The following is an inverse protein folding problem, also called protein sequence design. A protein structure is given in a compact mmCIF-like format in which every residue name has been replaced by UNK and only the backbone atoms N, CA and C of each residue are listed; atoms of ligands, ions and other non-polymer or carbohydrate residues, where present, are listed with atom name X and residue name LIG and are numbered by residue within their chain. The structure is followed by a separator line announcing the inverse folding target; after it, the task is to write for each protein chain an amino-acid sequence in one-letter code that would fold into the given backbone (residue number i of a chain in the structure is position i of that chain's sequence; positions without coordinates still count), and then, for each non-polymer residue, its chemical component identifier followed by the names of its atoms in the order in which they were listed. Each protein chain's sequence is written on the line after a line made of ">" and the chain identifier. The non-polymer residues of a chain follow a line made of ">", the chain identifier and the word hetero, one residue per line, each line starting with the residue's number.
data_IF_511067662390
#
_entry.id   IF_511067662390
#
_cell.length_a   1.000
_cell.length_b   1.000
_cell.length_c   1.000
_cell.angle_alpha   90.00
_cell.angle_beta   90.00
_cell.angle_gamma   90.00
#
_symmetry.space_group_name_H-M   'P 1'
#
loop_
_entity.id
_entity.type
_entity.pdbx_description
1 polymer ?
#
# COMPACT_ATOMS: atom_id res chain seq x y z
N UNK A 1 12.80 15.05 15.36
CA UNK A 1 14.27 14.60 14.60
C UNK A 1 14.64 13.80 13.61
N UNK A 2 15.30 13.87 12.58
CA UNK A 2 15.55 12.96 11.37
C UNK A 2 16.67 11.91 12.43
N UNK A 3 16.78 10.70 12.31
CA UNK A 3 18.22 10.28 13.06
C UNK A 3 18.68 9.01 11.83
N UNK A 4 19.77 9.08 11.50
CA UNK A 4 20.03 8.32 10.89
C UNK A 4 20.58 6.45 11.15
N UNK A 5 20.74 5.99 10.15
CA UNK A 5 20.48 4.53 10.27
C UNK A 5 21.35 4.02 11.56
N UNK A 6 22.65 4.31 11.44
CA UNK A 6 23.50 3.74 12.09
C UNK A 6 23.10 4.01 13.63
N UNK A 7 22.59 5.56 14.66
CA UNK A 7 22.16 5.66 15.92
C UNK A 7 20.42 5.25 16.21
N UNK A 8 20.15 4.78 14.96
CA UNK A 8 18.91 3.43 15.35
C UNK A 8 19.12 1.89 15.43
N UNK A 9 20.20 1.71 14.77
CA UNK A 9 20.95 0.45 14.96
C UNK A 9 21.35 0.43 16.02
N UNK A 10 22.18 1.35 16.89
CA UNK A 10 22.73 1.52 18.37
C UNK A 10 21.81 1.50 18.96
N UNK A 11 20.82 2.57 18.97
CA UNK A 11 19.71 2.19 19.81
C UNK A 11 19.27 0.72 20.14
N UNK A 12 18.73 -0.10 19.19
CA UNK A 12 18.35 -1.01 19.13
C UNK A 12 19.20 -2.09 19.60
N UNK A 13 20.05 -2.29 19.55
CA UNK A 13 21.46 -3.28 19.60
C UNK A 13 21.68 -3.14 21.36
N UNK A 14 22.07 -1.68 21.85
CA UNK A 14 21.92 -1.49 23.32
C UNK A 14 20.24 -1.65 23.94
N UNK A 15 19.35 -1.83 23.29
CA UNK A 15 18.21 -2.02 23.88
C UNK A 15 18.28 -3.58 24.18
N UNK A 16 18.71 -4.54 23.32
CA UNK A 16 18.29 -5.85 23.00
C UNK A 16 18.77 -6.62 24.25
N UNK A 17 18.63 -7.47 25.22
CA UNK A 17 18.79 -7.98 25.85
C UNK A 17 20.32 -9.03 25.67
N UNK A 18 20.38 -9.03 24.21
CA UNK A 18 21.50 -10.16 23.90
C UNK A 18 22.65 -8.98 23.43
N UNK A 19 22.40 -7.36 23.20
CA UNK A 19 23.05 -6.65 22.35
C UNK A 19 24.29 -6.06 23.75
N UNK A 20 22.93 -5.04 24.16
CA UNK A 20 23.65 -4.38 25.88
C UNK A 20 22.46 -4.01 27.07
N UNK A 21 21.55 -4.66 26.89
CA UNK A 21 20.81 -4.48 28.13
C UNK A 21 20.05 -3.02 28.81
N UNK A 22 20.78 -2.15 27.60
CA UNK A 22 20.14 -0.83 28.25
C UNK A 22 19.03 -0.35 28.56
N UNK A 23 18.76 0.35 29.35
CA UNK A 23 17.40 0.90 29.74
C UNK A 23 17.38 2.60 28.82
N UNK A 24 15.79 3.04 28.33
CA UNK A 24 16.14 3.73 27.91
C UNK A 24 16.83 5.47 28.72
N UNK A 25 16.78 5.70 29.93
CA UNK A 25 17.64 6.32 30.44
C UNK A 25 18.61 6.48 30.52
N UNK A 26 19.51 5.01 30.40
CA UNK A 26 20.99 5.36 30.52
C UNK A 26 21.10 5.51 28.86
N UNK A 27 20.72 5.41 27.53
CA UNK A 27 20.59 5.28 26.37
C UNK A 27 20.02 6.61 26.13
N UNK A 28 19.44 7.42 27.03
CA UNK A 28 19.22 8.74 27.03
C UNK A 28 20.23 9.78 27.23
N UNK A 29 21.19 9.32 28.14
CA UNK A 29 22.35 9.89 29.04
C UNK A 29 23.54 9.60 28.02
N UNK A 30 23.78 8.18 27.20
CA UNK A 30 24.40 8.39 26.30
C UNK A 30 24.41 9.07 24.79
N UNK A 31 23.18 9.11 24.44
CA UNK A 31 22.77 9.43 23.08
C UNK A 31 22.46 10.89 23.12
N UNK A 32 21.83 11.72 23.69
CA UNK A 32 21.47 12.22 24.26
C UNK A 32 19.64 12.31 23.55
N UNK A 33 18.98 11.20 22.55
CA UNK A 33 18.34 11.03 22.14
C UNK A 33 17.23 11.09 22.89
N UNK A 34 15.80 12.26 22.81
CA UNK A 34 14.55 12.35 23.36
C UNK A 34 14.29 10.56 23.81
N UNK A 35 13.62 10.45 25.08
CA UNK A 35 13.16 8.86 25.45
C UNK A 35 12.57 8.63 24.68
N UNK A 36 11.13 9.35 24.36
CA UNK A 36 10.05 8.85 23.30
C UNK A 36 10.54 8.55 22.28
N UNK A 37 11.86 9.40 21.64
CA UNK A 37 12.35 8.72 20.35
C UNK A 37 12.84 7.61 20.22
N UNK A 38 13.81 6.99 21.16
CA UNK A 38 14.54 6.00 21.60
C UNK A 38 13.20 4.58 21.88
N UNK A 39 12.45 4.81 22.61
CA UNK A 39 11.20 4.17 21.94
C UNK A 39 10.83 3.98 21.14
N UNK A 40 10.28 5.18 20.20
CA UNK A 40 9.34 4.71 18.70
C UNK A 40 10.65 3.86 18.09
N UNK A 41 11.41 4.28 18.37
CA UNK A 41 13.14 3.11 17.19
C UNK A 41 12.72 1.69 17.48
N UNK A 42 12.55 1.72 18.67
CA UNK A 42 12.69 0.29 19.49
C UNK A 42 11.34 -0.68 19.17
N UNK A 43 10.10 0.00 19.32
CA UNK A 43 9.03 -0.57 18.95
C UNK A 43 8.62 -0.20 17.56
N UNK A 44 9.39 0.81 16.68
CA UNK A 44 9.14 0.52 15.23
C UNK A 44 9.93 -1.23 14.50
N UNK A 45 10.96 -1.28 15.12
CA UNK A 45 11.81 -2.04 15.12
C UNK A 45 11.36 -3.78 15.20
N UNK A 46 10.70 -4.13 16.64
CA UNK A 46 9.59 -5.14 16.79
C UNK A 46 9.19 -5.46 15.22
N UNK A 47 7.97 -3.77 15.54
CA UNK A 47 6.93 -4.60 14.41
C UNK A 47 7.30 -4.68 13.18
N UNK A 48 8.42 -4.55 13.12
CA UNK A 48 9.10 -5.14 11.39
C UNK A 48 9.13 -6.22 11.19
N UNK A 49 9.73 -6.80 12.43
CA UNK A 49 9.95 -8.07 12.62
C UNK A 49 11.60 -8.59 13.40
N UNK A 50 12.20 -7.83 13.89
CA UNK A 50 12.67 -7.68 14.79
C UNK A 50 13.05 -8.46 16.04
N UNK A 51 13.45 -9.32 16.31
CA UNK A 51 13.59 -10.48 17.14
C UNK A 51 14.52 -10.48 18.47
N UNK A 52 14.20 -9.88 20.10
CA UNK A 52 15.14 -9.49 21.07
C UNK A 52 15.67 -9.97 21.14
N UNK A 53 15.19 -11.27 21.40
CA UNK A 53 15.97 -12.98 21.84
C UNK A 53 16.80 -13.36 21.34
N UNK A 54 16.17 -13.36 19.56
CA UNK A 54 17.35 -14.32 18.54
C UNK A 54 18.94 -14.22 18.87
N UNK A 55 19.33 -15.50 18.97
CA UNK A 55 20.53 -15.45 18.94
C UNK A 55 21.27 -16.32 17.65
N UNK A 56 22.15 -15.86 16.85
CA UNK A 56 23.02 -14.78 16.88
C UNK A 56 21.49 -13.58 16.88
N UNK A 57 22.67 -12.59 17.34
CA UNK A 57 21.89 -10.91 17.32
C UNK A 57 21.78 -10.60 16.13
N UNK A 58 20.27 -10.35 15.09
CA UNK A 58 20.31 -10.24 13.51
C UNK A 58 19.96 -8.60 13.81
N UNK A 59 20.28 -8.08 12.27
CA UNK A 59 19.42 -6.51 12.76
C UNK A 59 20.18 -6.56 11.32
N UNK A 60 18.87 -5.91 10.32
CA UNK A 60 18.86 -5.25 9.16
C UNK A 60 18.23 -3.94 8.86
N UNK A 61 18.72 -3.42 7.76
CA UNK A 61 18.52 -2.11 7.26
C UNK A 61 16.95 -1.72 7.34
N UNK A 62 16.65 -3.02 6.93
CA UNK A 62 14.91 -2.83 6.41
C UNK A 62 13.56 -2.79 8.33
N UNK A 63 14.35 -2.82 9.03
CA UNK A 63 13.73 -3.01 10.37
C UNK A 63 13.72 -1.40 10.79
N UNK A 64 14.75 -0.13 10.51
CA UNK A 64 15.25 0.39 10.66
C UNK A 64 15.08 1.65 10.23
N UNK A 65 15.03 1.34 8.58
CA UNK A 65 14.78 2.53 7.77
C UNK A 65 13.67 3.69 8.06
N UNK A 66 13.28 4.84 7.98
CA UNK A 66 12.32 5.67 7.62
C UNK A 66 11.44 5.60 6.84
N UNK A 67 9.94 4.70 6.64
CA UNK A 67 9.30 4.86 5.51
C UNK A 67 8.97 6.21 4.91
N UNK A 68 9.71 6.51 3.86
CA UNK A 68 9.08 7.52 3.08
C UNK A 68 8.08 8.67 3.71
N UNK A 69 7.99 9.53 4.35
CA UNK A 69 6.89 10.42 4.42
C UNK A 69 6.66 10.99 3.02
N UNK A 70 5.20 10.64 2.54
CA UNK A 70 4.61 11.11 1.50
C UNK A 70 4.68 13.07 1.87
N UNK A 71 5.85 13.88 1.03
CA UNK A 71 5.21 15.45 1.23
C UNK A 71 4.48 15.58 0.59
N UNK A 72 3.19 15.87 0.96
CA UNK A 72 2.21 16.57 0.44
C UNK A 72 2.52 17.52 0.45
N UNK A 73 3.35 18.14 -0.32
CA UNK A 73 3.91 19.48 -1.02
C UNK A 73 3.55 19.06 -2.59
N UNK A 74 2.06 19.49 -2.93
CA UNK A 74 1.54 20.01 -4.23
C UNK A 74 2.05 21.18 -4.27
N UNK A 75 3.39 21.52 -4.71
CA UNK A 75 3.85 22.24 -5.41
C UNK A 75 2.84 22.53 -6.51
N UNK A 76 1.78 23.19 -6.86
CA UNK A 76 1.55 24.20 -7.62
C UNK A 76 1.44 23.42 -9.05
N UNK A 77 1.27 22.25 -9.74
CA UNK A 77 1.21 21.84 -11.02
C UNK A 77 -0.17 22.14 -11.27
N UNK A 78 -1.15 22.94 -11.46
CA UNK A 78 -2.39 22.91 -11.11
C UNK A 78 -2.88 22.19 -13.07
N UNK A 79 -3.78 21.84 -13.21
CA UNK A 79 -4.12 20.84 -14.29
C UNK A 79 -3.64 19.51 -14.11
N UNK A 80 -4.85 18.11 -14.46
CA UNK A 80 -5.04 16.97 -14.54
C UNK A 80 -4.25 16.21 -13.72
N UNK A 81 -5.23 14.99 -12.86
CA UNK A 81 -6.39 14.50 -13.06
C UNK A 81 -7.10 14.12 -11.99
N UNK A 82 -8.21 14.23 -11.81
CA UNK A 82 -9.34 13.87 -11.00
C UNK A 82 -10.56 14.73 -11.05
N UNK A 83 -11.56 14.27 -12.69
CA UNK A 83 -13.06 14.26 -12.16
C UNK A 83 -13.79 13.81 -13.57
N UNK A 84 -13.52 12.63 -14.02
CA UNK A 84 -14.28 11.89 -14.83
C UNK A 84 -14.88 11.35 -14.54
N UNK A 85 -15.48 11.22 -13.26
CA UNK A 85 -16.85 10.61 -12.86
C UNK A 85 -18.15 11.31 -12.22
N UNK A 86 -18.51 12.70 -12.28
CA UNK A 86 -19.43 13.29 -11.86
C UNK A 86 -19.79 14.44 -12.63
N UNK A 87 -20.10 14.66 -14.25
CA UNK A 87 -20.84 15.12 -14.76
C UNK A 87 -21.24 14.79 -16.34
N UNK A 88 -21.70 14.47 -16.41
CA UNK A 88 -22.39 13.38 -17.49
C UNK A 88 -23.93 13.31 -17.38
N UNK A 89 -24.73 13.73 -16.82
CA UNK A 89 -26.18 12.93 -16.49
C UNK A 89 -26.88 15.00 -16.25
N UNK A 90 -26.51 16.31 -17.13
CA UNK A 90 -27.43 17.20 -17.10
C UNK A 90 -27.93 17.41 -18.46
N UNK A 91 -28.57 16.97 -18.93
CA UNK A 91 -29.32 17.33 -20.35
C UNK A 91 -29.50 18.48 -20.54
N UNK A 92 -29.33 18.76 -21.74
CA UNK A 92 -30.18 19.31 -22.92
C UNK A 92 -30.42 21.15 -22.61
N UNK A 93 -30.20 21.74 -22.55
CA UNK A 93 -30.75 23.36 -23.17
C UNK A 93 -31.28 22.87 -24.33
N UNK A 94 -32.31 23.18 -24.32
CA UNK A 94 -33.22 23.59 -25.82
C UNK A 94 -33.16 25.08 -26.62
N UNK A 95 -32.39 24.70 -27.35
CA UNK A 95 -32.59 26.18 -28.36
C UNK A 95 -32.46 25.48 -29.74
N UNK A 96 -33.81 25.42 -30.52
CA UNK A 96 -33.80 24.86 -31.93
C UNK A 96 -33.23 25.70 -33.06
N UNK A 97 -32.60 25.35 -33.91
CA UNK A 97 -32.01 26.06 -35.06
C UNK A 97 -31.91 24.65 -36.40
N UNK A 98 -33.14 24.83 -36.77
CA UNK A 98 -32.96 23.93 -38.39
C UNK A 98 -31.96 24.25 -39.20
N UNK A 99 -31.57 23.47 -39.93
CA UNK A 99 -30.85 23.42 -41.20
C UNK A 99 -31.28 21.76 -42.08
N UNK A 100 -32.25 22.08 -42.85
CA UNK A 100 -32.57 21.29 -43.55
C UNK A 100 -31.36 21.00 -44.71
N UNK A 101 -31.16 19.93 -44.90
CA UNK A 101 -30.67 18.94 -46.02
C UNK A 101 -30.34 17.85 -46.52
N UNK A 102 -32.15 16.81 -46.39
CA UNK A 102 -32.02 15.48 -47.85
C UNK A 102 -31.27 14.50 -47.65
N UNK A 103 -32.03 13.45 -47.19
CA UNK A 103 -31.81 11.92 -46.93
C UNK A 103 -31.63 11.51 -48.84
N UNK A 104 -30.49 10.03 -48.93
CA UNK A 104 -31.40 8.61 -48.85
C UNK A 104 -29.93 8.01 -48.16
N UNK A 105 -29.74 6.41 -48.22
CA UNK A 105 -30.53 5.63 -48.36
C UNK A 105 -30.85 4.22 -47.52
N UNK A 106 -31.64 3.35 -47.46
CA UNK A 106 -32.12 2.30 -46.21
C UNK A 106 -31.83 1.58 -46.93
N UNK A 107 -30.65 0.05 -46.95
CA UNK A 107 -30.64 -0.78 -47.12
C UNK A 107 -30.33 -2.03 -46.13
N UNK A 108 -31.15 -2.89 -45.96
CA UNK A 108 -30.80 -4.33 -45.72
C UNK A 108 -30.80 -4.34 -43.84
N UNK A 109 -31.19 -4.65 -43.51
CA UNK A 109 -31.71 -6.32 -43.49
C UNK A 109 -30.08 -7.08 -43.07
N UNK A 110 -30.39 -8.30 -42.22
CA UNK A 110 -31.16 -8.49 -41.06
C UNK A 110 -30.17 -9.80 -40.23
N UNK A 111 -30.92 -10.43 -38.94
CA UNK A 111 -30.76 -11.41 -38.25
C UNK A 111 -29.39 -11.50 -37.87
N UNK A 112 -29.02 -11.83 -36.56
CA UNK A 112 -29.50 -12.85 -35.53
C UNK A 112 -28.70 -12.87 -34.63
N UNK A 113 -29.21 -13.10 -33.31
CA UNK A 113 -28.52 -14.16 -31.79
C UNK A 113 -29.49 -15.44 -32.32
N UNK A 114 -28.26 -16.07 -31.56
CA UNK A 114 -28.53 -16.68 -30.06
C UNK A 114 -27.53 -16.83 -29.40
N UNK A 115 -27.17 -16.85 -28.12
CA UNK A 115 -27.69 -17.15 -27.27
C UNK A 115 -27.44 -18.95 -27.01
N UNK A 116 -26.51 -19.20 -25.64
CA UNK A 116 -26.65 -20.36 -24.79
C UNK A 116 -25.62 -20.93 -23.95
N UNK A 117 -26.51 -21.22 -22.56
CA UNK A 117 -25.83 -21.07 -20.99
C UNK A 117 -25.64 -22.39 -20.99
N UNK A 118 -24.29 -22.96 -19.41
CA UNK A 118 -24.39 -24.21 -19.07
C UNK A 118 -23.26 -24.73 -19.36
N UNK A 119 -22.57 -25.67 -18.29
CA UNK A 119 -22.90 -26.07 -16.89
C UNK A 119 -21.52 -26.46 -16.26
N UNK A 120 -21.29 -26.29 -14.74
CA UNK A 120 -20.61 -27.28 -13.74
C UNK A 120 -19.87 -28.44 -14.43
N UNK A 121 -19.06 -28.82 -13.68
CA UNK A 121 -18.62 -29.92 -12.96
C UNK A 121 -17.04 -29.89 -12.09
N UNK A 122 -17.13 -29.85 -10.81
CA UNK A 122 -15.76 -30.42 -10.04
C UNK A 122 -15.56 -31.91 -9.82
N UNK A 123 -14.37 -31.87 -10.06
CA UNK A 123 -14.26 -33.59 -8.96
C UNK A 123 -13.23 -33.37 -7.66
N UNK A 124 -13.47 -33.76 -6.62
CA UNK A 124 -12.79 -33.69 -5.13
C UNK A 124 -11.39 -34.91 -5.55
N UNK A 125 -10.86 -35.38 -4.96
CA UNK A 125 -9.78 -36.45 -5.06
C UNK A 125 -9.70 -36.16 -2.91
N UNK A 126 -9.74 -36.68 -2.28
CA UNK A 126 -9.55 -38.29 -1.85
C UNK A 126 -8.07 -38.67 -1.79
N UNK A 127 -7.44 -38.74 -1.07
CA UNK A 127 -5.97 -39.55 -1.18
C UNK A 127 -6.12 -40.13 0.70
N UNK A 128 -6.12 -41.47 0.78
CA UNK A 128 -6.18 -42.35 1.42
C UNK A 128 -4.75 -42.67 2.07
N UNK A 129 -5.01 -42.78 3.77
CA UNK A 129 -4.11 -43.60 4.11
C UNK A 129 -3.15 -44.92 3.54
N UNK A 130 -1.97 -45.29 3.80
CA UNK A 130 -1.13 -46.48 3.56
C UNK A 130 -0.43 -46.54 5.13
N UNK A 131 -0.64 -47.69 6.06
CA UNK A 131 0.12 -48.13 7.04
C UNK A 131 1.31 -49.39 6.37
N UNK A 132 2.38 -48.68 6.86
CA UNK A 132 3.20 -49.99 7.32
C UNK A 132 3.82 -49.69 8.58
#
# INVERSE_FOLDING_TARGET
>A
MPTDIATRAMVVALMAPTGGAKTTVEIHALTGLPIQTIRNIYARAIRRGFEPNERPVRLINAWLEDTPRPTNRLQETGHLVITKAMMDSHGSGRATANVVNKPPEIAGIVKNQPTTRKDSTSPVSDWVDEEE
#
